data_IF_881324829222
#
_entry.id   IF_881324829222
#
_cell.length_a   1.000
_cell.length_b   1.000
_cell.length_c   1.000
_cell.angle_alpha   90.00
_cell.angle_beta   90.00
_cell.angle_gamma   90.00
#
_symmetry.space_group_name_H-M   'P 1'
#
loop_
_entity.id
_entity.type
_entity.pdbx_description
1 polymer ?
#
# COMPACT_ATOMS: atom_id res chain seq x y z
N UNK A 1 -2.19 0.13 -21.06
CA UNK A 1 -0.87 -0.35 -19.42
C UNK A 1 -1.51 -1.86 -19.50
N UNK A 2 -0.51 -2.81 -19.76
CA UNK A 2 -0.68 -3.84 -18.63
C UNK A 2 -0.90 -3.83 -17.33
N UNK A 3 -0.57 -4.73 -17.14
CA UNK A 3 -0.97 -4.98 -15.27
C UNK A 3 -1.75 -4.11 -14.62
N UNK A 4 -2.64 -3.38 -14.82
CA UNK A 4 -3.69 -2.76 -14.46
C UNK A 4 -5.03 -3.56 -14.10
N UNK A 5 -4.88 -3.38 -12.96
CA UNK A 5 -6.61 -3.69 -12.69
C UNK A 5 -7.40 -2.51 -11.85
N UNK A 6 -8.55 -2.69 -12.19
CA UNK A 6 -9.74 -1.97 -11.88
C UNK A 6 -10.81 -2.45 -10.89
N UNK A 7 -10.60 -1.58 -9.71
CA UNK A 7 -11.90 -1.54 -8.41
C UNK A 7 -12.62 -0.67 -8.43
N UNK A 8 -13.91 -1.49 -8.42
CA UNK A 8 -15.24 -0.37 -8.23
C UNK A 8 -15.42 -0.18 -9.53
N UNK A 9 -16.15 0.21 -10.19
CA UNK A 9 -16.47 1.76 -9.63
C UNK A 9 -18.13 1.36 -8.39
N UNK A 10 -17.35 2.31 -7.42
CA UNK A 10 -19.13 2.49 -6.38
C UNK A 10 -19.97 3.14 -6.89
N UNK A 11 -21.00 3.40 -6.43
CA UNK A 11 -22.21 4.57 -7.14
C UNK A 11 -22.92 4.08 -8.25
N UNK A 12 -24.02 5.01 -8.67
CA UNK A 12 -24.70 5.32 -9.91
C UNK A 12 -23.89 4.83 -10.90
N UNK A 13 -24.95 3.66 -11.56
CA UNK A 13 -24.45 3.34 -12.94
C UNK A 13 -25.04 4.05 -13.49
N UNK A 14 -25.74 4.73 -13.77
CA UNK A 14 -26.56 5.34 -14.97
C UNK A 14 -26.51 7.09 -14.85
N UNK A 15 -26.27 7.54 -13.44
CA UNK A 15 -26.00 9.14 -12.98
C UNK A 15 -24.80 9.55 -13.80
N UNK A 16 -24.74 11.11 -13.87
CA UNK A 16 -23.11 11.70 -14.61
C UNK A 16 -22.77 10.93 -15.89
N UNK A 17 -21.81 12.17 -16.42
CA UNK A 17 -21.11 11.50 -17.62
C UNK A 17 -19.63 10.36 -17.09
N UNK A 18 -18.95 9.18 -18.04
CA UNK A 18 -18.22 8.42 -17.25
C UNK A 18 -16.71 9.39 -17.57
N UNK A 19 -15.66 9.22 -16.71
CA UNK A 19 -14.54 10.19 -16.76
C UNK A 19 -13.38 9.27 -16.31
N UNK A 20 -12.19 9.15 -16.65
CA UNK A 20 -11.02 8.38 -16.31
C UNK A 20 -9.82 9.21 -16.32
N UNK A 21 -8.83 9.47 -15.42
CA UNK A 21 -7.88 9.92 -14.87
C UNK A 21 -6.95 8.75 -15.04
N UNK A 22 -5.68 8.94 -15.37
CA UNK A 22 -4.28 7.64 -15.54
C UNK A 22 -3.09 8.78 -14.74
N UNK A 23 -2.80 8.44 -13.06
CA UNK A 23 -1.35 9.44 -13.32
C UNK A 23 -0.18 8.90 -14.06
N UNK A 24 0.90 9.64 -14.20
CA UNK A 24 1.94 9.90 -14.37
C UNK A 24 3.08 9.86 -13.66
N UNK A 25 2.48 9.90 -12.17
CA UNK A 25 3.81 9.90 -11.40
C UNK A 25 3.03 9.75 -10.21
N UNK A 26 3.60 9.62 -8.95
CA UNK A 26 2.91 9.48 -7.65
C UNK A 26 1.73 10.84 -7.20
N UNK A 27 0.52 9.99 -6.93
CA UNK A 27 -0.47 11.25 -6.20
C UNK A 27 -0.02 12.06 -5.05
N UNK A 28 -0.19 13.06 -4.90
CA UNK A 28 0.54 14.27 -3.93
C UNK A 28 -0.65 14.65 -2.96
N UNK A 29 -1.98 14.87 -3.72
CA UNK A 29 -3.01 15.56 -2.89
C UNK A 29 -4.33 15.24 -3.63
N UNK A 30 -5.09 15.17 -2.85
CA UNK A 30 -7.03 14.90 -3.40
C UNK A 30 -7.15 16.28 -2.64
N UNK A 31 -7.91 17.10 -4.00
CA UNK A 31 -9.33 17.72 -3.27
C UNK A 31 -10.46 17.13 -3.15
N UNK A 32 -11.13 17.53 -2.53
CA UNK A 32 -12.57 17.18 -2.41
C UNK A 32 -13.85 18.46 -2.48
N UNK A 33 -15.06 18.51 -2.93
CA UNK A 33 -15.90 18.88 -2.49
C UNK A 33 -17.17 18.09 -1.53
N UNK A 34 -17.41 18.59 -0.22
CA UNK A 34 -18.09 17.87 0.41
C UNK A 34 -19.03 19.04 0.80
N UNK A 35 -20.64 18.29 1.12
CA UNK A 35 -21.74 18.68 1.29
C UNK A 35 -22.63 17.85 1.77
N UNK A 36 -22.95 17.18 2.68
CA UNK A 36 -23.64 16.11 2.74
C UNK A 36 -23.54 15.21 1.77
N UNK A 37 -22.90 15.12 0.71
CA UNK A 37 -22.80 14.19 -0.23
C UNK A 37 -21.29 14.56 -0.95
N UNK A 38 -20.29 13.69 -1.63
CA UNK A 38 -19.64 14.01 -2.36
C UNK A 38 -20.00 15.15 -3.69
N UNK A 39 -19.85 16.47 -3.83
CA UNK A 39 -20.23 17.35 -4.77
C UNK A 39 -19.29 17.02 -6.02
N UNK A 40 -17.66 17.13 -5.57
CA UNK A 40 -17.32 16.88 -6.27
C UNK A 40 -15.27 16.38 -6.18
N UNK A 41 -14.42 15.89 -7.35
CA UNK A 41 -13.47 15.52 -6.74
C UNK A 41 -11.93 15.60 -8.02
N UNK A 42 -11.16 16.18 -6.87
CA UNK A 42 -9.79 16.25 -8.10
C UNK A 42 -8.76 15.86 -7.41
N UNK A 43 -7.31 15.52 -8.46
CA UNK A 43 -6.43 14.59 -7.80
C UNK A 43 -5.05 15.81 -8.65
N UNK A 44 -3.99 15.49 -8.01
CA UNK A 44 -2.73 16.64 -8.06
C UNK A 44 -1.84 15.05 -7.90
N UNK A 45 -0.73 15.52 -8.87
CA UNK A 45 0.09 14.55 -8.89
C UNK A 45 1.67 15.65 -8.37
N UNK A 46 2.48 14.65 -8.14
CA UNK A 46 3.97 14.88 -7.62
C UNK A 46 4.90 15.73 -8.25
N UNK A 47 4.94 14.68 -9.49
CA UNK A 47 5.76 15.44 -11.28
C UNK A 47 5.25 16.98 -11.49
N UNK A 48 5.85 17.64 -11.73
CA UNK A 48 5.28 18.81 -12.34
C UNK A 48 4.17 19.60 -11.59
N UNK A 49 3.55 19.23 -10.61
CA UNK A 49 2.14 19.46 -10.03
C UNK A 49 1.23 19.17 -10.82
N UNK A 50 1.15 18.31 -11.81
CA UNK A 50 -0.18 17.94 -12.52
C UNK A 50 -1.43 18.04 -11.80
N UNK A 51 -2.49 18.78 -12.27
CA UNK A 51 -3.72 18.18 -12.12
C UNK A 51 -4.53 17.91 -13.25
N UNK A 52 -5.94 17.03 -12.22
CA UNK A 52 -6.72 16.31 -13.34
C UNK A 52 -7.56 17.36 -13.17
N UNK A 53 -8.56 17.36 -14.32
CA UNK A 53 -9.86 17.44 -14.00
C UNK A 53 -10.83 17.63 -12.74
N UNK A 54 -11.62 19.02 -12.46
CA UNK A 54 -12.77 18.39 -11.40
C UNK A 54 -13.43 17.61 -12.01
N UNK A 55 -14.05 16.06 -11.45
CA UNK A 55 -15.01 15.20 -11.75
C UNK A 55 -16.03 15.47 -10.33
N UNK A 56 -17.18 16.20 -11.16
CA UNK A 56 -18.71 16.59 -10.27
C UNK A 56 -18.58 17.93 -9.92
N UNK A 57 -19.39 18.56 -9.36
CA UNK A 57 -19.53 20.25 -9.04
C UNK A 57 -20.47 20.52 -9.91
N UNK A 58 -21.47 20.21 -10.92
CA UNK A 58 -21.88 20.95 -11.78
C UNK A 58 -23.39 21.36 -11.42
N UNK A 59 -23.59 21.23 -10.44
CA UNK A 59 -24.92 21.54 -10.01
C UNK A 59 -25.28 23.18 -10.02
N UNK A 60 -26.20 23.76 -10.93
CA UNK A 60 -26.23 24.47 -11.09
C UNK A 60 -26.76 25.65 -9.86
N UNK A 61 -26.62 24.92 -8.49
CA UNK A 61 -27.02 25.60 -7.36
C UNK A 61 -26.25 26.16 -7.16
N UNK A 62 -26.07 27.79 -6.59
CA UNK A 62 -24.42 28.00 -5.87
C UNK A 62 -24.78 27.81 -4.65
N UNK A 63 -25.59 27.67 -3.96
CA UNK A 63 -25.82 27.32 -2.41
C UNK A 63 -25.42 25.31 -2.17
N UNK A 64 -24.82 24.69 -3.49
CA UNK A 64 -24.87 23.47 -3.38
C UNK A 64 -23.47 23.10 -3.64
N UNK A 65 -22.56 24.09 -3.23
CA UNK A 65 -21.07 23.64 -4.30
C UNK A 65 -20.65 22.70 -3.26
N UNK A 66 -20.44 22.87 -2.14
CA UNK A 66 -19.92 21.92 -1.03
C UNK A 66 -18.45 22.98 -0.60
N UNK A 67 -17.81 22.44 1.10
CA UNK A 67 -16.75 23.10 1.44
C UNK A 67 -15.31 22.06 0.75
N UNK A 68 -14.97 23.10 0.05
CA UNK A 68 -13.80 22.64 -0.06
C UNK A 68 -12.69 21.76 0.61
N UNK A 69 -12.19 20.24 0.71
CA UNK A 69 -11.36 20.05 1.45
C UNK A 69 -9.89 19.34 0.42
N UNK A 70 -8.69 19.71 1.23
CA UNK A 70 -7.39 19.17 0.65
C UNK A 70 -6.97 18.43 1.45
N UNK A 71 -6.84 17.07 0.91
CA UNK A 71 -5.83 15.85 1.26
C UNK A 71 -4.60 16.02 0.85
N UNK A 72 -3.56 16.53 1.39
CA UNK A 72 -2.36 16.42 1.14
C UNK A 72 -1.21 15.22 1.37
N UNK A 73 -1.20 14.59 0.73
CA UNK A 73 0.06 13.26 1.18
C UNK A 73 1.52 13.75 1.44
N UNK A 74 2.02 13.23 2.67
CA UNK A 74 3.53 13.51 2.82
C UNK A 74 4.62 12.53 1.81
N UNK A 75 4.62 12.76 0.63
CA UNK A 75 5.07 12.03 -0.35
C UNK A 75 6.75 12.27 -0.04
N UNK A 76 8.03 11.29 -0.05
CA UNK A 76 7.08 9.90 -0.58
C UNK A 76 6.60 9.07 0.49
N UNK A 77 6.97 9.39 1.47
CA UNK A 77 6.82 8.74 2.92
C UNK A 77 4.85 8.39 2.96
N UNK A 78 4.11 8.83 2.90
CA UNK A 78 3.03 8.80 2.71
C UNK A 78 2.11 8.40 1.66
N UNK A 79 1.73 7.23 1.75
CA UNK A 79 0.30 6.92 0.55
C UNK A 79 -0.93 5.92 1.41
N UNK A 80 -1.69 6.19 0.36
CA UNK A 80 -2.70 5.48 0.47
C UNK A 80 -3.12 4.22 0.04
N UNK A 81 -3.37 3.14 1.28
CA UNK A 81 -3.48 1.79 1.56
C UNK A 81 -5.08 1.84 1.59
N UNK A 82 -6.04 2.04 1.81
CA UNK A 82 -7.51 1.90 1.63
C UNK A 82 -8.54 2.90 1.03
N UNK A 83 -9.12 3.00 0.27
CA UNK A 83 -10.41 4.07 0.28
C UNK A 83 -11.62 3.41 0.49
N UNK A 84 -13.02 3.70 1.60
CA UNK A 84 -13.75 3.49 1.75
C UNK A 84 -14.83 4.57 1.68
N UNK A 85 -16.19 4.21 1.89
CA UNK A 85 -17.23 5.28 1.99
C UNK A 85 -18.41 4.76 1.60
N UNK A 86 -19.57 5.38 1.36
CA UNK A 86 -20.69 5.15 1.24
C UNK A 86 -21.37 5.72 -0.30
N UNK A 87 -22.24 5.02 -0.40
CA UNK A 87 -23.34 5.66 -1.95
C UNK A 87 -24.69 5.28 -1.50
N UNK A 88 -25.74 6.06 -2.51
CA UNK A 88 -26.90 5.99 -2.13
C UNK A 88 -27.87 7.29 -2.83
N UNK A 89 -28.96 7.54 -2.41
CA UNK A 89 -29.93 8.31 -2.69
C UNK A 89 -29.77 9.89 -2.30
N UNK A 90 -29.28 11.12 -3.08
CA UNK A 90 -29.19 12.46 -2.11
C UNK A 90 -29.93 13.16 -3.02
N UNK A 91 -30.70 13.96 -2.69
CA UNK A 91 -31.62 15.24 -3.36
C UNK A 91 -32.70 14.70 -4.39
N UNK A 92 -32.88 13.45 -4.26
CA UNK A 92 -34.16 13.03 -5.41
C UNK A 92 -32.65 12.20 -6.35
N UNK A 93 -31.49 12.58 -6.66
CA UNK A 93 -30.58 11.85 -7.32
C UNK A 93 -30.65 10.07 -6.84
N UNK A 94 -30.89 9.03 -7.79
CA UNK A 94 -30.87 8.17 -6.75
C UNK A 94 -29.83 7.06 -6.30
N UNK A 95 -28.54 7.13 -6.89
CA UNK A 95 -27.56 6.99 -6.40
C UNK A 95 -26.13 7.65 -6.84
N UNK A 96 -25.68 8.40 -5.53
CA UNK A 96 -24.19 9.02 -5.94
C UNK A 96 -23.35 8.79 -4.62
N UNK A 97 -21.77 8.86 -4.59
CA UNK A 97 -21.32 8.92 -3.65
C UNK A 97 -21.75 9.91 -2.49
N UNK A 98 -22.02 9.57 -1.29
CA UNK A 98 -22.32 10.32 -0.03
C UNK A 98 -21.17 10.62 0.75
N UNK A 99 -19.94 9.79 1.45
CA UNK A 99 -19.11 9.66 1.46
C UNK A 99 -18.08 9.08 1.55
N UNK A 100 -16.57 9.48 1.67
CA UNK A 100 -15.16 8.90 1.97
C UNK A 100 -14.43 9.88 2.37
N UNK A 101 -14.13 8.31 2.86
CA UNK A 101 -12.73 7.77 3.83
C UNK A 101 -11.43 7.64 3.04
N UNK A 102 -10.32 8.55 3.49
CA UNK A 102 -9.12 8.33 2.62
C UNK A 102 -7.85 7.60 3.77
N UNK A 103 -7.65 6.41 3.93
CA UNK A 103 -6.93 5.96 4.70
C UNK A 103 -4.78 5.98 4.23
N UNK A 104 -4.37 6.50 4.80
CA UNK A 104 -2.89 6.21 4.34
C UNK A 104 -2.59 5.41 5.59
N UNK A 105 -0.91 5.19 5.09
CA UNK A 105 -0.05 4.35 6.23
C UNK A 105 0.35 5.00 7.43
N UNK A 106 -0.69 6.26 7.64
CA UNK A 106 0.01 6.92 8.61
C UNK A 106 -1.11 7.47 9.20
N UNK A 107 -2.06 8.24 8.40
CA UNK A 107 -3.50 8.86 9.10
C UNK A 107 -4.75 7.99 8.22
N UNK A 108 -5.90 8.91 8.77
CA UNK A 108 -7.10 8.34 8.25
C UNK A 108 -8.00 10.14 7.79
N UNK A 109 -8.49 10.39 7.10
CA UNK A 109 -8.76 11.49 6.09
C UNK A 109 -10.48 11.09 6.11
N UNK A 110 -11.05 11.93 7.22
CA UNK A 110 -12.82 11.50 6.87
C UNK A 110 -13.29 10.56 7.79
N UNK A 111 -14.44 10.21 7.92
CA UNK A 111 -15.26 10.11 6.96
C UNK A 111 -15.63 12.13 6.50
N UNK A 112 -16.10 11.84 4.97
CA UNK A 112 -16.44 13.53 4.77
C UNK A 112 -17.50 13.34 3.51
N UNK A 113 -18.63 14.24 4.15
CA UNK A 113 -19.99 14.41 3.46
C UNK A 113 -20.51 13.04 4.73
N UNK A 114 -22.04 12.41 4.38
CA UNK A 114 -22.64 11.82 5.82
C UNK A 114 -22.43 10.05 5.66
N UNK A 115 -22.48 9.50 6.85
CA UNK A 115 -22.50 8.36 7.20
C UNK A 115 -24.24 7.35 6.94
N UNK A 116 -24.27 7.79 5.43
CA UNK A 116 -25.49 7.11 5.58
C UNK A 116 -25.80 6.57 4.21
N UNK A 117 -26.58 5.61 3.01
CA UNK A 117 -26.02 4.50 2.47
C UNK A 117 -25.44 3.32 2.34
N UNK A 118 -25.34 2.77 1.20
CA UNK A 118 -24.45 1.80 1.51
C UNK A 118 -23.06 1.52 0.92
N UNK A 119 -22.63 0.36 2.37
CA UNK A 119 -20.93 1.06 2.34
C UNK A 119 -19.84 0.13 1.76
N UNK A 120 -18.72 0.85 0.70
CA UNK A 120 -17.77 0.05 -0.17
C UNK A 120 -16.27 0.40 0.59
N UNK A 121 -15.97 -0.53 0.36
CA UNK A 121 -14.24 -0.48 0.55
C UNK A 121 -13.21 -0.74 -0.67
N UNK A 122 -12.61 -0.12 -0.99
CA UNK A 122 -11.29 -0.77 -1.85
C UNK A 122 -10.27 -0.56 -1.09
N UNK A 123 -9.65 -1.85 -0.81
CA UNK A 123 -7.92 -2.09 -0.25
C UNK A 123 -7.17 -2.13 -1.46
N UNK A 124 -5.52 -1.52 -0.73
CA UNK A 124 -4.24 -0.92 -2.03
C UNK A 124 -3.33 -1.13 -1.14
N UNK A 125 -3.43 -2.15 -0.02
CA UNK A 125 -2.35 -2.25 0.66
C UNK A 125 -0.78 -3.08 -0.18
N UNK A 126 -1.21 -3.81 -1.34
CA UNK A 126 -0.14 -4.38 -1.89
C UNK A 126 -0.32 -4.10 -3.65
N UNK A 127 -0.76 -2.68 -4.02
CA UNK A 127 -1.00 -1.88 -4.92
C UNK A 127 -0.72 -0.95 -5.69
N UNK A 128 0.07 0.00 -6.25
CA UNK A 128 -0.04 1.27 -6.55
C UNK A 128 -0.88 1.42 -7.45
N UNK A 129 -1.52 3.21 -7.07
CA UNK A 129 -2.55 3.58 -7.66
C UNK A 129 -2.31 4.15 -8.71
N UNK A 130 -2.77 3.74 -10.20
CA UNK A 130 -2.21 4.41 -11.53
C UNK A 130 -3.31 5.33 -11.78
N UNK A 131 -4.70 5.05 -11.01
CA UNK A 131 -5.29 6.70 -11.69
C UNK A 131 -6.63 6.03 -10.57
N UNK A 132 -7.64 7.04 -11.26
CA UNK A 132 -9.41 7.38 -11.23
C UNK A 132 -10.13 7.01 -12.45
N UNK A 133 -10.94 6.43 -11.57
CA UNK A 133 -12.18 6.67 -12.78
C UNK A 133 -13.63 6.57 -11.98
N UNK A 134 -14.81 6.72 -12.72
CA UNK A 134 -15.59 7.16 -12.15
C UNK A 134 -16.95 7.46 -13.27
N UNK A 135 -18.02 8.17 -12.50
CA UNK A 135 -19.19 9.05 -13.11
C UNK A 135 -19.19 10.44 -12.42
N UNK A 136 -20.18 11.46 -13.16
CA UNK A 136 -19.92 12.53 -12.43
C UNK A 136 -20.86 13.15 -13.53
N UNK A 137 -21.98 14.29 -12.57
CA UNK A 137 -22.64 15.51 -13.04
C UNK A 137 -23.19 16.27 -12.45
N UNK A 138 -23.83 16.91 -11.86
CA UNK A 138 -23.75 17.53 -10.67
C UNK A 138 -23.42 17.05 -9.25
N UNK A 139 -23.53 15.96 -9.23
CA UNK A 139 -22.08 15.23 -8.03
C UNK A 139 -21.41 14.58 -8.63
N UNK A 140 -20.76 13.53 -7.35
CA UNK A 140 -19.34 12.67 -8.02
C UNK A 140 -20.82 11.44 -7.89
N UNK A 141 -21.17 10.89 -8.89
CA UNK A 141 -22.16 9.85 -9.23
C UNK A 141 -21.81 8.53 -8.62
N UNK A 142 -20.06 7.97 -9.20
CA UNK A 142 -19.83 7.23 -8.63
C UNK A 142 -18.31 7.33 -9.00
N UNK A 143 -17.35 6.25 -8.41
CA UNK A 143 -16.10 6.52 -7.97
C UNK A 143 -15.06 4.91 -8.38
N UNK A 144 -14.18 4.54 -8.27
CA UNK A 144 -13.31 3.48 -8.38
C UNK A 144 -11.80 3.72 -8.75
N UNK A 145 -10.57 3.09 -8.61
CA UNK A 145 -9.47 2.89 -8.62
C UNK A 145 -8.84 2.10 -9.77
N UNK A 146 -7.77 2.64 -10.69
CA UNK A 146 -7.22 1.83 -10.89
C UNK A 146 -5.57 1.63 -10.42
N UNK A 147 -5.25 0.23 -10.28
CA UNK A 147 -4.55 -0.19 -9.10
C UNK A 147 -3.26 -1.48 -10.37
N UNK A 148 -1.99 -1.07 -9.94
CA UNK A 148 -1.09 -2.18 -10.30
C UNK A 148 -0.56 -3.32 -9.00
N UNK A 149 -1.01 -4.31 -8.72
CA UNK A 149 -0.42 -5.18 -8.21
C UNK A 149 1.46 -4.97 -8.27
N UNK A 150 1.96 -4.48 -7.06
CA UNK A 150 3.47 -4.49 -6.86
C UNK A 150 4.54 -5.94 -6.84
N UNK A 151 4.42 -6.43 -7.93
CA UNK A 151 5.15 -7.40 -8.14
C UNK A 151 7.00 -7.18 -7.64
N UNK A 152 7.02 -7.77 -6.26
CA UNK A 152 8.00 -8.11 -5.84
C UNK A 152 9.18 -8.92 -6.25
N UNK A 153 10.91 -8.86 -7.10
CA UNK A 153 11.30 -9.73 -7.09
C UNK A 153 12.04 -10.40 -5.87
N UNK A 154 11.84 -11.58 -6.02
CA UNK A 154 12.34 -12.28 -4.87
C UNK A 154 13.51 -13.29 -5.60
N UNK A 155 15.02 -12.90 -4.23
CA UNK A 155 16.28 -13.22 -4.76
C UNK A 155 16.27 -14.06 -2.98
N UNK A 156 16.90 -15.57 -3.56
CA UNK A 156 18.09 -16.36 -2.59
C UNK A 156 17.22 -17.97 -2.00
N UNK A 157 16.75 -18.12 -1.36
CA UNK A 157 16.53 -19.23 -0.48
C UNK A 157 18.40 -19.72 -0.02
N UNK A 158 19.09 -18.59 -0.11
CA UNK A 158 20.67 -19.33 0.70
C UNK A 158 20.40 -20.21 1.58
N UNK A 159 21.00 -21.07 2.39
CA UNK A 159 20.60 -22.29 3.07
C UNK A 159 20.85 -23.55 2.77
N UNK A 160 20.11 -24.46 4.29
CA UNK A 160 19.72 -25.62 3.76
C UNK A 160 18.66 -26.22 3.03
N UNK A 161 17.82 -27.18 2.66
CA UNK A 161 17.03 -27.56 2.35
C UNK A 161 15.73 -28.24 3.27
N UNK A 162 16.18 -28.30 4.85
CA UNK A 162 15.09 -27.82 5.67
C UNK A 162 14.10 -27.29 6.25
N UNK A 163 13.44 -27.21 7.31
CA UNK A 163 12.46 -26.23 7.82
C UNK A 163 10.85 -25.98 7.11
N UNK A 164 10.07 -25.34 7.77
CA UNK A 164 8.43 -25.33 7.01
C UNK A 164 8.81 -23.50 6.46
N UNK A 165 8.47 -23.76 5.60
CA UNK A 165 8.17 -22.25 4.70
C UNK A 165 7.63 -21.41 5.41
N UNK A 166 8.14 -19.75 5.44
CA UNK A 166 7.65 -18.78 5.48
C UNK A 166 7.91 -17.50 4.77
N UNK A 167 6.94 -16.86 4.35
CA UNK A 167 6.87 -15.76 3.39
C UNK A 167 5.85 -14.67 3.90
N UNK A 168 6.59 -13.19 4.17
CA UNK A 168 5.85 -12.43 3.98
C UNK A 168 6.66 -11.03 3.57
N UNK A 169 5.80 -10.32 3.22
CA UNK A 169 5.82 -8.85 3.04
C UNK A 169 5.44 -7.93 3.48
N UNK A 170 5.82 -6.54 3.91
CA UNK A 170 5.32 -5.59 4.84
C UNK A 170 4.74 -4.77 3.00
N UNK A 171 4.20 -4.73 2.04
CA UNK A 171 3.67 -3.92 1.39
C UNK A 171 4.17 -3.06 0.84
N UNK A 172 3.69 -1.58 1.50
CA UNK A 172 4.59 -0.35 1.23
C UNK A 172 4.89 0.08 2.72
N UNK A 173 4.87 -0.37 3.16
CA UNK A 173 6.24 -0.08 4.30
C UNK A 173 6.98 -0.39 4.32
N UNK A 174 8.06 0.05 5.44
CA UNK A 174 9.50 -0.86 5.36
C UNK A 174 9.64 -1.76 6.67
N UNK A 175 10.86 -2.26 6.72
CA UNK A 175 11.30 -3.55 7.82
C UNK A 175 11.97 -2.42 8.53
N UNK A 176 10.90 -2.00 9.66
CA UNK A 176 11.58 -0.90 11.31
C UNK A 176 12.44 -1.50 11.76
N UNK A 177 12.57 -2.70 12.29
CA UNK A 177 13.34 -3.73 12.84
C UNK A 177 13.14 -5.11 12.83
N UNK A 178 14.21 -6.00 12.87
CA UNK A 178 14.70 -7.11 12.82
C UNK A 178 15.43 -7.72 14.49
N UNK A 179 14.48 -7.92 14.70
CA UNK A 179 15.44 -8.84 15.97
C UNK A 179 16.09 -10.25 16.11
N UNK A 180 17.04 -10.32 15.97
CA UNK A 180 18.01 -11.88 15.61
C UNK A 180 18.29 -12.22 17.21
N UNK A 181 17.40 -13.19 17.19
CA UNK A 181 17.75 -14.70 18.40
C UNK A 181 19.05 -15.55 17.85
N UNK A 182 20.12 -15.34 18.49
CA UNK A 182 21.25 -16.22 17.99
C UNK A 182 22.16 -16.46 19.20
N UNK A 183 23.15 -17.38 19.36
CA UNK A 183 24.07 -17.81 20.06
C UNK A 183 25.57 -17.37 19.02
N UNK A 184 26.66 -18.60 19.78
CA UNK A 184 27.78 -18.23 19.31
C UNK A 184 28.26 -18.60 17.74
N UNK A 185 27.22 -20.01 17.33
CA UNK A 185 27.15 -21.07 16.66
C UNK A 185 26.25 -20.94 15.18
N UNK A 186 24.79 -20.42 15.76
CA UNK A 186 23.75 -19.85 14.66
C UNK A 186 22.31 -19.59 15.23
N UNK A 187 21.96 -18.91 14.01
CA UNK A 187 20.77 -17.90 14.61
C UNK A 187 18.98 -19.01 14.86
N UNK A 188 18.91 -18.92 15.84
CA UNK A 188 17.86 -19.48 16.32
C UNK A 188 16.44 -18.89 15.31
N UNK A 189 15.53 -17.61 15.43
CA UNK A 189 15.13 -16.73 14.73
C UNK A 189 14.86 -15.43 14.70
N UNK A 190 14.28 -15.12 13.58
CA UNK A 190 14.21 -13.24 12.89
C UNK A 190 12.85 -13.30 13.49
N UNK A 191 12.25 -12.34 14.18
CA UNK A 191 11.54 -11.09 14.61
C UNK A 191 11.14 -10.05 13.65
N UNK A 192 10.73 -9.72 13.15
CA UNK A 192 10.47 -8.05 12.03
C UNK A 192 9.16 -7.57 12.65
N UNK A 193 9.40 -5.99 12.37
CA UNK A 193 8.66 -5.16 12.55
C UNK A 193 8.54 -4.31 11.46
N UNK A 194 7.41 -3.76 10.88
CA UNK A 194 7.09 -2.74 9.60
C UNK A 194 7.34 -1.64 10.27
N UNK A 195 7.24 -0.37 9.39
CA UNK A 195 6.73 0.71 9.63
C UNK A 195 5.92 0.63 10.80
N UNK A 196 4.66 0.28 11.26
CA UNK A 196 3.59 0.48 11.95
C UNK A 196 3.52 -0.44 13.22
N UNK A 197 5.16 -1.29 13.58
CA UNK A 197 4.68 -1.92 14.80
C UNK A 197 4.31 -3.16 14.76
N UNK A 198 3.86 -3.76 14.05
CA UNK A 198 2.86 -5.06 13.70
C UNK A 198 4.47 -6.30 14.07
N UNK A 199 3.67 -7.04 14.94
CA UNK A 199 4.67 -8.38 14.98
C UNK A 199 4.40 -9.83 14.28
N UNK A 200 5.35 -10.37 14.41
CA UNK A 200 5.41 -12.24 13.82
C UNK A 200 6.48 -12.79 14.44
N UNK A 201 6.01 -14.34 14.10
CA UNK A 201 6.56 -15.56 15.16
C UNK A 201 7.19 -16.66 14.54
N UNK A 202 7.40 -17.69 14.50
CA UNK A 202 7.73 -19.06 14.30
C UNK A 202 8.78 -20.04 14.51
N UNK A 203 8.92 -21.72 14.70
CA UNK A 203 9.77 -22.42 14.86
C UNK A 203 8.65 -23.61 15.34
N UNK A 204 9.00 -25.03 15.43
CA UNK A 204 10.53 -25.65 15.31
C UNK A 204 9.88 -26.24 14.50
N UNK A 205 10.79 -27.71 13.66
CA UNK A 205 11.60 -28.64 14.39
C UNK A 205 12.18 -29.63 13.01
N UNK A 206 13.39 -30.37 13.09
CA UNK A 206 14.60 -30.65 14.17
C UNK A 206 15.89 -31.29 12.87
N UNK A 207 16.55 -31.03 13.49
CA UNK A 207 17.78 -31.49 12.66
C UNK A 207 18.45 -31.48 11.01
N UNK A 208 19.20 -30.67 10.83
CA UNK A 208 18.87 -29.86 9.80
C UNK A 208 20.13 -29.09 9.24
N UNK A 209 20.51 -28.38 8.19
CA UNK A 209 21.59 -27.34 7.89
C UNK A 209 20.49 -25.99 7.78
N UNK A 210 21.17 -25.12 8.39
CA UNK A 210 20.99 -23.83 8.91
C UNK A 210 21.66 -22.89 8.10
N UNK A 211 21.63 -21.32 8.66
CA UNK A 211 21.83 -20.05 8.46
C UNK A 211 22.64 -20.01 10.15
N UNK A 212 24.23 -19.86 10.02
CA UNK A 212 25.27 -19.56 11.11
C UNK A 212 25.39 -18.04 11.19
N UNK A 213 25.55 -17.57 10.37
CA UNK A 213 25.68 -15.66 10.51
C UNK A 213 24.41 -15.41 9.92
N UNK A 214 24.29 -13.87 9.69
CA UNK A 214 23.40 -13.12 9.20
C UNK A 214 24.65 -11.78 9.00
N UNK A 215 24.66 -10.88 7.76
CA UNK A 215 24.52 -9.04 8.37
C UNK A 215 23.52 -8.30 7.24
N UNK A 216 22.68 -7.48 7.90
CA UNK A 216 21.86 -6.41 7.17
C UNK A 216 22.38 -5.01 7.08
N UNK A 217 22.47 -5.16 5.52
CA UNK A 217 23.60 -3.65 4.68
C UNK A 217 22.43 -3.47 4.34
N UNK A 218 22.90 -1.65 4.63
CA UNK A 218 21.76 -0.86 4.51
C UNK A 218 22.47 0.53 3.50
N UNK A 219 21.81 1.33 2.80
CA UNK A 219 22.36 2.40 2.85
C UNK A 219 23.16 3.63 3.39
N UNK A 220 23.01 3.14 4.44
CA UNK A 220 24.04 4.14 6.05
C UNK A 220 24.61 3.16 6.59
N UNK A 221 24.35 2.05 6.38
CA UNK A 221 24.86 0.61 7.61
C UNK A 221 24.98 -0.28 7.37
N UNK A 222 26.07 -1.11 7.52
CA UNK A 222 25.90 -2.83 7.79
C UNK A 222 25.90 -3.06 9.42
N UNK A 223 24.59 -4.09 9.73
CA UNK A 223 24.56 -4.26 11.19
C UNK A 223 25.06 -5.95 11.18
N UNK A 224 25.46 -6.35 11.97
CA UNK A 224 25.74 -7.63 12.15
C UNK A 224 27.68 -7.87 12.14
N UNK A 225 28.25 -8.65 11.92
CA UNK A 225 27.82 -10.20 11.93
C UNK A 225 27.10 -10.86 12.97
N UNK A 226 25.49 -11.39 13.13
CA UNK A 226 25.26 -11.75 14.32
C UNK A 226 25.31 -13.43 13.67
N UNK A 227 25.19 -14.11 14.70
CA UNK A 227 25.46 -15.80 14.86
C UNK A 227 27.04 -15.99 14.94
N UNK A 228 27.67 -16.73 14.57
CA UNK A 228 29.08 -17.17 14.51
C UNK A 228 28.79 -17.84 12.58
N UNK A 229 30.42 -16.55 12.01
CA UNK A 229 30.66 -16.98 10.47
C UNK A 229 31.26 -18.43 10.32
N UNK A 230 30.86 -19.46 10.09
CA UNK A 230 30.91 -20.70 9.50
C UNK A 230 30.43 -21.23 8.43
N UNK A 231 31.01 -22.20 7.66
CA UNK A 231 30.29 -22.64 6.50
C UNK A 231 30.06 -22.33 4.93
N UNK A 232 29.24 -22.19 4.51
CA UNK A 232 29.82 -21.36 3.41
C UNK A 232 28.89 -19.67 3.22
N UNK A 233 29.73 -18.41 3.07
CA UNK A 233 29.56 -17.44 2.81
C UNK A 233 28.32 -16.92 1.19
N UNK A 234 27.37 -15.95 1.72
CA UNK A 234 26.30 -15.96 0.51
C UNK A 234 26.52 -14.07 0.65
N UNK A 235 26.51 -13.34 -0.42
CA UNK A 235 26.19 -11.84 -0.44
C UNK A 235 25.46 -11.83 -1.43
N UNK A 236 24.47 -10.47 -1.72
CA UNK A 236 23.74 -10.68 -2.78
C UNK A 236 24.46 -8.90 -3.20
N UNK A 237 25.22 -8.40 -4.59
CA UNK A 237 25.12 -6.48 -4.40
C UNK A 237 24.21 -6.70 -5.44
N UNK A 238 23.09 -5.80 -4.61
CA UNK A 238 22.07 -5.30 -5.12
C UNK A 238 22.96 -3.66 -5.04
N UNK A 239 22.31 -2.92 -6.83
CA UNK A 239 22.74 -1.31 -6.30
C UNK A 239 21.25 -0.60 -6.78
N UNK A 240 20.61 0.34 -6.26
CA UNK A 240 18.73 0.48 -6.58
C UNK A 240 17.86 -0.79 -6.02
N UNK A 241 17.04 -0.57 -4.52
CA UNK A 241 16.09 -1.07 -4.67
C UNK A 241 15.97 -1.49 -3.12
N UNK A 242 14.37 -1.38 -2.39
CA UNK A 242 14.05 -1.48 -0.62
C UNK A 242 13.79 -2.98 -0.76
N UNK A 243 14.47 -3.24 0.34
CA UNK A 243 13.92 -5.35 1.14
C UNK A 243 12.97 -4.95 1.38
N UNK A 244 11.68 -5.48 1.19
CA UNK A 244 9.94 -5.22 1.44
C UNK A 244 9.40 -6.65 2.25
N UNK A 245 10.46 -7.46 1.87
CA UNK A 245 9.57 -8.73 3.02
C UNK A 245 11.52 -9.94 2.91
N UNK A 246 10.68 -10.72 3.63
CA UNK A 246 11.40 -12.30 3.74
C UNK A 246 10.82 -13.57 3.30
N UNK A 247 11.58 -14.17 2.76
CA UNK A 247 10.46 -15.70 2.37
C UNK A 247 12.16 -16.57 3.12
N UNK A 248 11.83 -17.62 2.81
CA UNK A 248 12.61 -19.12 3.29
C UNK A 248 11.47 -20.28 4.13
N UNK A 249 12.99 -20.38 4.78
CA UNK A 249 12.49 -21.96 5.83
C UNK A 249 13.04 -21.74 6.94
N UNK A 250 11.92 -22.37 7.90
CA UNK A 250 12.50 -22.13 9.43
C UNK A 250 11.98 -23.15 10.72
N UNK A 251 12.78 -24.16 10.86
CA UNK A 251 12.45 -24.99 12.38
C UNK A 251 13.13 -24.25 13.74
N UNK A 252 14.15 -25.08 14.33
CA UNK A 252 14.87 -24.41 15.76
C UNK A 252 15.30 -23.31 15.08
N UNK A 253 15.47 -23.14 14.06
CA UNK A 253 16.68 -22.13 13.44
C UNK A 253 16.49 -22.12 11.98
N UNK A 254 17.31 -20.91 11.35
CA UNK A 254 17.04 -20.52 10.16
C UNK A 254 17.35 -20.96 9.37
N UNK A 255 16.32 -22.09 8.35
CA UNK A 255 17.66 -23.19 7.49
C UNK A 255 18.13 -22.76 6.27
N UNK A 256 16.33 -21.50 5.86
CA UNK A 256 17.01 -21.01 4.54
C UNK A 256 16.72 -19.48 4.55
N UNK A 257 16.93 -18.35 3.98
CA UNK A 257 16.11 -17.38 3.73
C UNK A 257 16.89 -16.70 2.28
N UNK A 258 15.84 -15.95 2.05
CA UNK A 258 15.55 -14.76 1.02
C UNK A 258 14.94 -14.02 1.02
N UNK A 259 15.00 -12.46 -0.08
CA UNK A 259 14.62 -11.41 0.05
C UNK A 259 13.57 -11.02 -1.12
N UNK A 260 12.14 -10.26 -1.07
CA UNK A 260 11.34 -9.57 -1.33
C UNK A 260 11.92 -8.36 -1.78
N UNK A 261 12.70 -7.86 -2.49
CA UNK A 261 13.05 -6.14 -3.00
C UNK A 261 12.08 -5.58 -4.37
N UNK A 262 11.63 -4.67 -3.85
CA UNK A 262 11.06 -3.26 -5.12
C UNK A 262 12.39 -2.68 -5.53
N UNK A 263 11.88 -2.15 -6.68
CA UNK A 263 12.97 -1.23 -7.37
C UNK A 263 13.09 0.10 -6.28
N UNK A 264 14.22 0.79 -6.22
CA UNK A 264 13.80 2.24 -6.21
C UNK A 264 13.26 3.20 -7.01
N UNK A 265 12.38 3.46 -7.02
CA UNK A 265 12.27 5.01 -8.23
C UNK A 265 12.78 5.91 -8.00
#
# INVERSE_FOLDING_TARGET
MEGVISLGPYGGSTGGDPWSYKLTSDLKEITIHEGGNIKSISFKEVTHNLISGTFGGNSPNHLDLGQEIKIGLNWPFEHLICISGTHGEYNNVSDVIISLTFQTNFNTYGPYGSNIGEPFVMPIEDSDIAGFFGRSGYYLDAFGLYVKPEGSISFGDWGGPGGSPFSFTVGKSWIKQITINHDSSNIKSLLFKDGHDRDGTYGEYRNMTVITSISFITNLKTYGPFGGETGTAFSLPIQGGVIVGFHGKSGDFIDSIGIFVKPEN
#
